data_IF_285708636244
#
_entry.id   IF_285708636244
#
_cell.length_a   1.000
_cell.length_b   1.000
_cell.length_c   1.000
_cell.angle_alpha   90.00
_cell.angle_beta   90.00
_cell.angle_gamma   90.00
#
_symmetry.space_group_name_H-M   'P 1'
#
loop_
_entity.id
_entity.type
_entity.pdbx_description
1 polymer ?
#
# COMPACT_ATOMS: atom_id res chain seq x y z
N UNK A 1 6.17 -17.47 -17.10
CA UNK A 1 6.89 -15.78 -17.84
C UNK A 1 7.52 -14.84 -16.15
N UNK A 2 6.86 -15.03 -15.20
CA UNK A 2 7.61 -14.19 -14.31
C UNK A 2 9.01 -14.05 -13.90
N UNK A 3 9.46 -15.39 -13.91
CA UNK A 3 10.88 -15.93 -13.28
C UNK A 3 11.77 -14.59 -13.86
N UNK A 4 12.02 -14.41 -15.09
CA UNK A 4 13.19 -13.62 -15.55
C UNK A 4 12.87 -12.44 -14.66
N UNK A 5 11.53 -11.85 -14.96
CA UNK A 5 11.62 -10.25 -14.52
C UNK A 5 11.66 -10.35 -12.37
N UNK A 6 11.17 -11.11 -12.00
CA UNK A 6 11.49 -11.49 -10.83
C UNK A 6 12.61 -11.49 -10.40
N UNK A 7 13.68 -12.20 -11.09
CA UNK A 7 14.97 -12.36 -10.82
C UNK A 7 16.04 -11.06 -10.67
N UNK A 8 15.40 -10.15 -12.02
CA UNK A 8 15.85 -8.84 -12.42
C UNK A 8 15.34 -7.54 -11.10
N UNK A 9 14.23 -8.33 -10.77
CA UNK A 9 13.59 -6.90 -10.03
C UNK A 9 14.47 -6.97 -8.26
N UNK A 10 14.24 -8.46 -7.63
CA UNK A 10 14.43 -8.86 -6.22
C UNK A 10 16.46 -8.71 -6.43
N UNK A 11 16.76 -9.32 -7.25
CA UNK A 11 18.39 -9.62 -7.52
C UNK A 11 18.54 -11.16 -6.53
N UNK A 12 19.74 -11.17 -6.99
CA UNK A 12 20.07 -12.74 -6.80
C UNK A 12 20.10 -13.44 -4.94
N UNK A 13 20.27 -12.37 -4.31
CA UNK A 13 20.08 -12.50 -2.68
C UNK A 13 18.63 -12.82 -2.37
N UNK A 14 17.76 -11.56 -2.78
CA UNK A 14 16.26 -11.86 -2.25
C UNK A 14 15.48 -12.28 -3.23
N UNK A 15 16.24 -12.77 -4.15
CA UNK A 15 15.21 -14.01 -5.30
C UNK A 15 15.68 -14.85 -4.81
N UNK A 16 16.87 -15.52 -4.35
CA UNK A 16 16.72 -16.96 -3.44
C UNK A 16 16.69 -16.65 -2.31
N UNK A 17 15.91 -15.99 -1.46
CA UNK A 17 15.61 -16.10 -0.82
C UNK A 17 13.81 -16.27 -0.52
N UNK A 18 12.97 -15.78 -1.35
CA UNK A 18 11.78 -15.68 -1.83
C UNK A 18 11.83 -16.93 -2.36
N UNK A 19 12.34 -17.25 -3.21
CA UNK A 19 11.63 -18.60 -4.14
C UNK A 19 12.51 -20.00 -4.08
N UNK A 20 13.41 -19.93 -2.89
CA UNK A 20 13.99 -21.07 -2.79
C UNK A 20 15.12 -22.03 -4.04
N UNK A 21 15.70 -20.68 -5.02
CA UNK A 21 16.07 -21.18 -6.00
C UNK A 21 17.10 -19.91 -6.41
N UNK A 22 18.47 -20.31 -6.80
CA UNK A 22 19.60 -19.45 -7.45
C UNK A 22 18.88 -18.64 -8.37
N UNK A 23 19.30 -17.31 -8.38
CA UNK A 23 19.15 -16.37 -9.85
C UNK A 23 19.99 -16.71 -10.64
N UNK A 24 20.10 -16.35 -12.27
CA UNK A 24 20.86 -17.16 -13.42
C UNK A 24 21.40 -15.31 -13.33
N UNK A 25 21.25 -14.54 -13.01
CA UNK A 25 21.86 -13.20 -12.68
C UNK A 25 22.43 -12.77 -11.42
N UNK A 26 23.58 -11.87 -11.58
CA UNK A 26 24.73 -11.48 -10.72
C UNK A 26 24.32 -9.94 -9.99
N UNK A 27 23.48 -9.56 -11.45
CA UNK A 27 23.77 -7.57 -10.93
C UNK A 27 22.52 -7.43 -9.48
N UNK A 28 22.85 -6.04 -8.85
CA UNK A 28 21.37 -5.89 -8.10
C UNK A 28 20.59 -5.98 -8.46
N UNK A 29 19.52 -6.01 -7.55
CA UNK A 29 17.97 -5.98 -7.74
C UNK A 29 17.57 -4.46 -8.68
N UNK A 30 16.21 -4.15 -9.17
CA UNK A 30 15.91 -3.09 -9.17
C UNK A 30 15.14 -2.74 -8.28
N UNK A 31 14.45 -3.29 -7.24
CA UNK A 31 14.00 -3.04 -6.30
C UNK A 31 15.16 -2.04 -4.74
N UNK A 32 16.27 -2.21 -5.18
CA UNK A 32 17.38 -1.14 -4.40
C UNK A 32 17.02 0.28 -5.09
N UNK A 33 16.33 0.44 -6.20
CA UNK A 33 16.11 1.81 -6.88
C UNK A 33 14.44 2.23 -6.58
N UNK A 34 13.89 1.44 -5.59
CA UNK A 34 12.29 1.87 -5.19
C UNK A 34 12.99 3.55 -3.78
N UNK A 35 11.93 4.35 -4.52
CA UNK A 35 12.05 5.47 -4.21
C UNK A 35 10.74 5.51 -2.94
N UNK A 36 10.99 5.66 -1.35
CA UNK A 36 10.51 5.16 -0.68
C UNK A 36 9.96 6.81 0.13
N UNK A 37 8.43 7.36 -0.37
CA UNK A 37 7.94 8.60 -0.40
C UNK A 37 7.51 8.42 1.00
N UNK A 38 7.41 7.15 2.13
CA UNK A 38 6.86 6.98 3.31
C UNK A 38 8.21 7.74 4.38
N UNK A 39 8.10 8.28 5.43
CA UNK A 39 9.08 8.63 6.24
C UNK A 39 9.07 9.11 8.02
N UNK A 40 9.66 8.64 8.34
CA UNK A 40 9.79 9.01 10.15
C UNK A 40 8.97 10.41 10.42
N UNK A 41 8.97 11.17 9.72
CA UNK A 41 8.31 12.43 9.79
C UNK A 41 6.72 12.16 9.75
N UNK A 42 6.50 12.46 8.78
CA UNK A 42 4.91 11.59 8.35
C UNK A 42 4.31 10.56 9.21
N UNK A 43 5.28 9.43 9.34
CA UNK A 43 5.04 8.57 10.46
C UNK A 43 4.39 9.18 12.22
N UNK A 44 5.11 10.47 12.28
CA UNK A 44 5.25 10.43 13.63
C UNK A 44 3.73 11.09 13.55
N UNK A 45 3.49 12.48 12.67
CA UNK A 45 2.49 12.92 12.46
C UNK A 45 1.16 12.12 12.72
N UNK A 46 0.95 11.26 11.71
CA UNK A 46 -0.32 10.38 11.80
C UNK A 46 -0.35 9.30 12.70
N UNK A 47 0.95 8.75 13.75
CA UNK A 47 0.55 8.15 14.91
C UNK A 47 0.47 9.16 16.04
N UNK A 48 0.31 10.22 16.45
CA UNK A 48 0.11 10.67 17.20
C UNK A 48 -1.45 10.85 17.41
N UNK A 49 -1.81 10.77 16.26
CA UNK A 49 -3.30 10.81 15.91
C UNK A 49 -4.06 9.97 16.06
N UNK A 50 -3.57 8.45 15.40
CA UNK A 50 -4.00 7.28 14.62
C UNK A 50 -3.44 6.11 15.93
N UNK A 51 -2.29 6.29 16.83
CA UNK A 51 -1.92 5.48 17.16
C UNK A 51 -1.23 4.24 16.22
N UNK A 52 -1.48 2.73 16.90
CA UNK A 52 -1.22 1.58 16.38
C UNK A 52 -2.30 1.60 15.08
N UNK A 53 -3.08 2.40 14.73
CA UNK A 53 -4.07 2.23 14.06
C UNK A 53 -3.66 2.43 12.64
N UNK A 54 -2.33 2.12 12.04
CA UNK A 54 -2.21 2.21 10.70
C UNK A 54 -1.99 0.72 10.13
N UNK A 55 -2.30 0.36 9.16
CA UNK A 55 -1.77 -0.73 8.56
C UNK A 55 -2.51 -0.28 6.86
N UNK A 56 -1.26 -1.85 6.26
CA UNK A 56 -0.81 -1.79 4.87
C UNK A 56 -2.07 -2.99 4.37
N UNK A 57 -2.49 -2.57 3.39
CA UNK A 57 -3.52 -3.72 2.23
C UNK A 57 -2.31 -3.45 1.14
N UNK A 58 -1.93 -4.43 0.39
CA UNK A 58 -0.36 -4.21 -0.56
C UNK A 58 -0.54 -5.12 -1.49
N UNK A 59 -0.10 -5.09 -2.93
CA UNK A 59 0.10 -6.17 -3.91
C UNK A 59 1.55 -6.84 -3.32
N UNK A 60 2.37 -6.42 -2.69
CA UNK A 60 3.85 -7.38 -2.79
C UNK A 60 3.56 -8.07 -1.33
N UNK A 61 4.64 -8.91 -1.42
CA UNK A 61 5.18 -9.91 -0.32
C UNK A 61 5.76 -9.37 1.04
N UNK A 62 5.38 -9.75 2.01
CA UNK A 62 5.84 -9.26 3.33
C UNK A 62 7.38 -8.69 3.18
N UNK A 63 8.04 -9.39 2.57
CA UNK A 63 9.68 -9.77 2.40
C UNK A 63 10.54 -8.78 1.50
N UNK A 64 9.53 -8.64 0.36
CA UNK A 64 9.90 -7.26 -0.90
C UNK A 64 9.18 -6.40 0.03
N UNK A 65 7.90 -5.68 0.78
CA UNK A 65 7.80 -4.72 1.24
C UNK A 65 9.21 -4.51 2.51
N UNK A 66 8.95 -5.55 3.50
CA UNK A 66 10.71 -5.13 3.91
C UNK A 66 11.55 -5.16 3.58
N UNK A 67 12.24 -4.93 2.47
CA UNK A 67 13.14 -4.92 1.56
C UNK A 67 13.61 -3.31 1.54
N UNK A 68 12.24 -3.27 1.05
CA UNK A 68 11.94 -1.38 0.47
C UNK A 68 11.96 -0.44 1.74
N UNK A 69 11.42 -0.59 2.78
CA UNK A 69 10.99 -0.15 3.46
C UNK A 69 11.61 -0.17 5.13
N UNK A 70 12.43 -1.05 5.14
CA UNK A 70 13.20 -1.37 6.13
C UNK A 70 12.69 -1.23 8.36
N UNK A 71 13.42 -0.09 8.50
CA UNK A 71 12.73 0.34 9.55
C UNK A 71 11.01 0.89 9.95
N UNK A 72 10.79 1.75 8.87
CA UNK A 72 9.75 2.55 8.56
C UNK A 72 8.41 0.83 8.32
N UNK A 73 8.92 -0.29 8.19
CA UNK A 73 7.90 -0.88 8.46
C UNK A 73 7.37 -1.15 9.88
N UNK A 74 8.20 -1.28 10.50
CA UNK A 74 8.00 -1.02 12.00
C UNK A 74 6.86 0.31 12.35
N UNK A 75 6.93 0.77 12.09
CA UNK A 75 5.89 1.72 11.76
C UNK A 75 4.07 1.75 11.64
N UNK A 76 3.86 0.32 10.90
CA UNK A 76 2.91 -0.37 10.89
C UNK A 76 2.22 -1.46 11.32
N UNK A 77 0.97 -1.33 11.84
CA UNK A 77 0.30 -2.49 12.28
C UNK A 77 0.65 -3.99 11.62
N UNK A 78 1.55 -4.28 11.45
CA UNK A 78 1.93 -5.70 10.93
C UNK A 78 1.11 -7.28 11.41
N UNK A 79 0.40 -6.72 12.27
CA UNK A 79 -0.92 -8.11 12.19
C UNK A 79 -1.73 -7.61 11.93
N UNK A 80 -2.42 -6.55 12.18
CA UNK A 80 -3.41 -6.03 10.52
C UNK A 80 -3.21 -6.17 9.64
N UNK A 81 -2.13 -5.81 9.05
CA UNK A 81 -1.57 -5.37 7.81
C UNK A 81 -1.77 -6.97 7.16
N UNK A 82 -1.74 -6.82 5.44
CA UNK A 82 -2.49 -7.89 4.29
C UNK A 82 -1.37 -8.01 3.29
N UNK A 83 -0.37 -8.75 2.77
CA UNK A 83 0.52 -8.69 2.08
C UNK A 83 0.19 -9.72 0.90
N UNK A 84 -0.58 -9.23 -0.24
CA UNK A 84 -1.28 -9.97 -0.88
C UNK A 84 -0.88 -11.32 -2.03
N UNK A 85 0.43 -11.08 -2.17
CA UNK A 85 1.76 -12.07 -3.22
C UNK A 85 1.58 -13.01 -1.94
N UNK A 86 1.74 -13.04 -0.64
CA UNK A 86 1.64 -14.11 0.68
C UNK A 86 0.07 -14.68 0.74
N UNK A 87 -0.59 -14.38 -0.02
CA UNK A 87 -2.24 -14.60 0.69
C UNK A 87 -2.80 -15.34 -0.98
N UNK A 88 -4.30 -15.84 -1.02
CA UNK A 88 -5.14 -16.63 -2.28
C UNK A 88 -4.85 -15.62 -2.75
N UNK A 89 -4.89 -15.60 -4.30
CA UNK A 89 -5.45 -14.66 -5.22
C UNK A 89 -6.54 -14.52 -5.01
N UNK A 90 -7.41 -15.06 -4.50
CA UNK A 90 -9.35 -14.52 -4.18
C UNK A 90 -9.44 -13.47 -3.12
N UNK A 91 -7.92 -13.01 -2.47
CA UNK A 91 -8.27 -11.31 -1.80
C UNK A 91 -7.40 -10.79 -2.86
N UNK A 92 -6.94 -10.98 -3.50
CA UNK A 92 -6.73 -9.71 -4.78
C UNK A 92 -7.14 -8.67 -4.69
N UNK A 93 -6.70 -7.18 -5.11
CA UNK A 93 -7.60 -6.62 -4.92
C UNK A 93 -8.19 -6.58 -6.47
N UNK A 94 -9.42 -6.07 -7.06
CA UNK A 94 -10.28 -5.24 -5.59
C UNK A 94 -11.41 -5.38 -5.18
N UNK A 95 -10.52 -7.19 -4.29
CA UNK A 95 -11.61 -7.52 -3.68
C UNK A 95 -11.51 -7.06 -2.20
N UNK A 96 -12.29 -6.78 -1.34
CA UNK A 96 -12.43 -5.86 -0.01
C UNK A 96 -12.31 -6.60 1.20
N UNK A 97 -11.98 -8.09 0.70
CA UNK A 97 -11.62 -9.05 2.26
C UNK A 97 -10.55 -8.65 3.00
N UNK A 98 -9.63 -8.11 2.22
CA UNK A 98 -8.27 -7.73 2.25
C UNK A 98 -8.13 -6.46 3.59
N UNK A 99 -8.95 -5.44 3.14
CA UNK A 99 -9.20 -4.42 3.65
C UNK A 99 -9.60 -4.46 4.86
N UNK A 100 -11.28 -5.11 4.79
CA UNK A 100 -12.29 -5.77 6.04
C UNK A 100 -11.82 -6.22 7.07
N UNK A 101 -10.58 -7.35 6.34
CA UNK A 101 -10.03 -7.94 7.55
C UNK A 101 -9.16 -6.59 8.65
N UNK A 102 -8.02 -5.92 8.00
CA UNK A 102 -7.75 -4.93 8.34
C UNK A 102 -8.13 -4.31 9.21
N UNK A 103 -9.84 -3.53 9.01
CA UNK A 103 -10.56 -2.77 9.86
C UNK A 103 -11.19 -3.28 10.64
N UNK A 104 -11.63 -4.66 10.72
CA UNK A 104 -11.80 -5.61 11.88
C UNK A 104 -11.33 -5.76 12.85
N UNK A 105 -9.88 -6.10 12.12
CA UNK A 105 -8.41 -6.13 13.69
C UNK A 105 -7.93 -5.30 14.00
N UNK A 106 -8.05 -4.07 13.28
CA UNK A 106 -7.87 -2.53 14.43
C UNK A 106 -8.89 -2.27 15.29
N UNK A 107 -10.49 -3.01 15.34
CA UNK A 107 -11.42 -2.27 15.79
C UNK A 107 -11.52 -0.83 15.24
N UNK A 108 -11.79 -0.15 14.16
CA UNK A 108 -11.70 0.61 13.56
C UNK A 108 -12.95 1.03 13.66
N UNK A 109 -13.57 2.01 13.76
CA UNK A 109 -15.17 2.61 13.63
C UNK A 109 -15.24 3.26 11.66
N UNK A 110 -14.13 3.73 11.39
CA UNK A 110 -14.21 4.03 10.19
C UNK A 110 -12.50 4.18 9.72
N UNK A 111 -12.57 4.08 8.73
CA UNK A 111 -11.56 4.41 7.65
C UNK A 111 -11.14 5.43 6.54
N UNK A 112 -9.81 5.46 6.66
CA UNK A 112 -9.33 6.37 5.61
C UNK A 112 -8.62 5.52 4.57
N UNK A 113 -8.79 4.72 3.95
CA UNK A 113 -8.03 4.19 2.86
C UNK A 113 -6.89 5.03 1.94
N UNK A 114 -5.70 4.86 2.02
CA UNK A 114 -4.77 5.75 0.84
C UNK A 114 -4.13 5.16 -0.23
N UNK A 115 -4.65 4.68 -1.36
CA UNK A 115 -4.31 4.52 -2.21
C UNK A 115 -3.54 5.10 -4.11
N UNK A 116 -3.17 4.30 -4.72
CA UNK A 116 -3.34 5.12 -5.94
C UNK A 116 -3.91 4.34 -6.91
N UNK A 117 -4.62 3.37 -7.15
CA UNK A 117 -4.49 2.71 -8.33
C UNK A 117 -6.61 2.37 -8.03
N UNK A 118 -7.09 2.33 -8.94
CA UNK A 118 -8.57 1.76 -9.32
C UNK A 118 -8.97 0.90 -8.41
N UNK A 119 -7.93 -0.08 -8.00
CA UNK A 119 -8.16 -0.91 -7.95
C UNK A 119 -8.36 -1.34 -5.85
N UNK A 120 -7.79 -0.02 -5.77
CA UNK A 120 -7.62 0.66 -4.15
C UNK A 120 -9.22 1.46 -4.09
N UNK A 121 -9.54 1.99 -5.12
CA UNK A 121 -10.64 3.04 -4.77
C UNK A 121 -11.79 2.18 -4.90
N UNK A 122 -11.82 0.76 -5.76
CA UNK A 122 -12.99 -0.11 -5.87
C UNK A 122 -12.96 -1.05 -4.57
N UNK A 123 -11.77 -0.97 -3.84
CA UNK A 123 -11.66 -1.68 -2.76
C UNK A 123 -12.34 -1.40 -1.66
N UNK A 124 -12.19 0.34 -1.74
CA UNK A 124 -12.48 1.05 -0.53
C UNK A 124 -14.18 0.89 -0.18
N UNK A 125 -14.95 1.43 -2.05
CA UNK A 125 -16.23 1.29 -2.14
C UNK A 125 -16.64 0.04 -1.81
N UNK A 126 -16.23 -0.98 -1.91
CA UNK A 126 -16.77 -2.06 -1.43
C UNK A 126 -17.05 -2.44 -0.31
N UNK A 127 -16.02 -1.83 0.42
CA UNK A 127 -15.92 -2.47 1.77
C UNK A 127 -16.86 -1.18 2.61
N UNK A 128 -17.02 -0.19 2.11
CA UNK A 128 -18.61 1.00 2.20
C UNK A 128 -19.78 0.21 1.82
N UNK A 129 -19.89 -0.46 1.20
CA UNK A 129 -21.44 -1.00 0.13
C UNK A 129 -21.32 -2.26 1.70
N UNK A 130 -20.42 -3.14 1.97
CA UNK A 130 -20.30 -4.24 3.09
C UNK A 130 -20.52 -3.58 4.45
N UNK A 131 -21.24 -2.26 4.36
CA UNK A 131 -21.24 -1.47 5.79
C UNK A 131 -19.95 -0.81 7.01
N UNK A 132 -18.91 -1.21 6.28
CA UNK A 132 -17.29 -0.61 7.06
C UNK A 132 -17.23 0.48 5.81
N UNK A 133 -17.49 2.38 7.23
CA UNK A 133 -17.17 3.52 7.16
C UNK A 133 -15.95 3.43 6.66
N UNK A 134 -15.67 3.37 5.12
CA UNK A 134 -14.17 3.76 4.58
C UNK A 134 -14.32 5.09 3.75
N UNK A 135 -13.57 5.82 3.69
CA UNK A 135 -13.27 7.12 2.53
C UNK A 135 -11.96 6.53 2.27
N UNK A 136 -12.00 7.06 1.08
CA UNK A 136 -10.94 6.77 -0.36
C UNK A 136 -10.20 7.92 -0.01
N UNK A 137 -8.84 7.99 -0.07
CA UNK A 137 -7.76 9.06 -0.49
C UNK A 137 -6.88 8.99 -1.85
N UNK A 138 -7.25 9.09 -2.99
CA UNK A 138 -6.51 8.88 -4.27
C UNK A 138 -5.00 9.58 -3.76
N UNK A 139 -3.98 9.00 -4.47
CA UNK A 139 -2.41 9.67 -4.21
C UNK A 139 -1.96 10.02 -5.88
N UNK A 140 -2.16 10.92 -6.63
CA UNK A 140 -1.76 11.02 -8.35
C UNK A 140 -0.33 11.08 -8.48
N UNK A 141 0.48 11.68 -7.64
CA UNK A 141 2.04 12.08 -7.85
C UNK A 141 2.89 11.14 -8.15
N UNK A 142 2.59 9.65 -8.10
CA UNK A 142 3.28 8.76 -8.49
C UNK A 142 2.82 8.37 -10.04
N UNK A 143 1.89 8.92 -10.29
CA UNK A 143 1.56 8.74 -11.79
C UNK A 143 2.24 9.16 -12.87
N UNK A 144 2.51 8.52 -14.03
CA UNK A 144 2.94 8.92 -14.64
C UNK A 144 2.68 9.83 -15.48
N UNK A 145 0.80 9.57 -15.49
CA UNK A 145 -0.03 11.11 -15.87
C UNK A 145 -1.20 11.50 -14.68
N UNK A 146 -0.72 12.56 -13.63
CA UNK A 146 -1.63 12.47 -12.79
C UNK A 146 -3.10 13.11 -13.07
N UNK A 147 -2.93 14.06 -14.28
CA UNK A 147 -4.40 14.66 -14.58
C UNK A 147 -5.13 13.31 -14.94
N UNK A 148 -4.71 12.61 -15.71
CA UNK A 148 -5.69 11.66 -16.35
C UNK A 148 -6.24 10.61 -15.17
N UNK A 149 -4.97 10.01 -14.00
CA UNK A 149 -5.37 9.65 -12.73
C UNK A 149 -6.67 10.04 -11.96
N UNK A 150 -6.36 11.87 -11.92
CA UNK A 150 -7.12 12.79 -11.24
C UNK A 150 -8.82 12.95 -11.71
N UNK A 151 -8.46 13.03 -12.97
CA UNK A 151 -10.11 12.98 -13.64
C UNK A 151 -10.89 11.76 -13.93
N UNK A 152 -10.06 10.28 -13.77
CA UNK A 152 -10.97 9.20 -13.36
C UNK A 152 -11.33 9.07 -12.11
N UNK A 153 -10.32 9.15 -10.79
CA UNK A 153 -10.79 9.68 -9.54
C UNK A 153 -12.08 10.74 -9.53
N UNK A 154 -12.24 11.46 -10.27
CA UNK A 154 -13.08 12.71 -10.07
C UNK A 154 -14.28 11.84 -10.84
N UNK A 155 -14.71 11.73 -11.84
CA UNK A 155 -15.50 10.37 -12.85
C UNK A 155 -16.21 9.69 -11.73
N UNK A 156 -15.15 9.21 -10.81
CA UNK A 156 -16.08 7.89 -9.94
C UNK A 156 -16.04 8.21 -8.73
N UNK A 157 -16.08 9.90 -8.70
CA UNK A 157 -16.66 10.55 -7.49
C UNK A 157 -16.09 10.03 -6.14
N UNK A 158 -14.76 10.11 -6.05
CA UNK A 158 -13.73 9.76 -4.84
C UNK A 158 -13.23 11.18 -4.28
N UNK A 159 -13.82 11.51 -3.14
CA UNK A 159 -14.04 12.92 -2.16
C UNK A 159 -12.66 13.66 -2.21
N UNK A 160 -11.81 12.26 -1.77
CA UNK A 160 -10.40 13.43 -1.86
C UNK A 160 -9.62 12.61 -2.36
N UNK A 161 -8.17 13.45 -3.31
CA UNK A 161 -7.83 13.17 -4.24
C UNK A 161 -6.25 14.26 -3.56
N UNK A 162 -5.01 13.66 -3.61
CA UNK A 162 -3.73 14.72 -2.96
C UNK A 162 -2.88 14.18 -4.27
N UNK A 163 -1.70 14.95 -4.81
CA UNK A 163 -0.76 15.22 -5.22
C UNK A 163 0.59 14.00 -4.30
N UNK A 164 0.40 14.14 -2.93
CA UNK A 164 1.58 13.34 -2.54
C UNK A 164 1.07 13.13 -1.15
N UNK A 165 1.32 11.86 -0.37
CA UNK A 165 1.37 11.02 0.77
C UNK A 165 1.19 12.11 1.86
N UNK A 166 2.65 13.37 1.65
CA UNK A 166 3.16 14.08 2.91
C UNK A 166 1.89 15.15 2.69
N UNK A 167 0.86 15.61 1.94
CA UNK A 167 -0.26 16.70 2.81
C UNK A 167 -1.18 15.66 3.29
N UNK A 168 -1.07 14.24 4.27
CA UNK A 168 -1.86 14.20 4.96
C UNK A 168 -2.25 14.30 5.73
N UNK A 169 -0.84 14.93 6.73
CA UNK A 169 -0.86 15.61 7.93
C UNK A 169 -1.89 16.98 8.19
N UNK A 170 -1.95 17.95 6.91
CA UNK A 170 -2.76 19.13 6.35
C UNK A 170 -3.98 18.94 6.16
N UNK A 171 -4.49 18.13 5.52
CA UNK A 171 -6.05 18.04 5.06
C UNK A 171 -6.44 17.12 6.30
N UNK A 172 -6.30 16.50 7.09
CA UNK A 172 -6.46 15.74 8.19
C UNK A 172 -6.01 16.88 9.67
N UNK A 173 -5.67 18.26 9.27
CA UNK A 173 -5.42 19.11 10.35
C UNK A 173 -4.51 18.45 11.28
N UNK A 174 -3.28 17.99 11.35
CA UNK A 174 -2.25 16.93 12.45
C UNK A 174 -1.29 17.93 12.70
N UNK A 175 -1.16 19.41 12.01
CA UNK A 175 -0.27 19.78 12.03
C UNK A 175 0.38 21.05 13.39
#
# INVERSE_FOLDING_TARGET
MYQIFDQLFYGPKLYSKLFQNPSKFSEPGLIENDDVIFNDNLSEKLQKKFGKQISMVTGRGKESVRYSLKHLLEKFDLKNSVFLEDESRDLAKPNPQALINSISGMNSKSCLYVGDSMEDFLMAKKSTILGYKTTFCGIIGTSKNPQEKLKLFEQNEAILVLDSIELLPKVLNLE
#
